data_IF_330226111282
#
_entry.id   IF_330226111282
#
_cell.length_a   1.000
_cell.length_b   1.000
_cell.length_c   1.000
_cell.angle_alpha   90.00
_cell.angle_beta   90.00
_cell.angle_gamma   90.00
#
_symmetry.space_group_name_H-M   'P 1'
#
loop_
_entity.id
_entity.type
_entity.pdbx_description
1 polymer ?
#
# COMPACT_ATOMS: atom_id res chain seq x y z
N UNK A 1 -17.92 14.93 -17.56
CA UNK A 1 -17.96 15.04 -16.63
C UNK A 1 -16.45 15.31 -16.35
N UNK A 2 -15.35 16.07 -16.15
CA UNK A 2 -13.98 15.52 -15.91
C UNK A 2 -13.80 14.76 -14.95
N UNK A 3 -13.59 13.21 -14.66
CA UNK A 3 -13.56 12.16 -13.74
C UNK A 3 -12.18 12.97 -13.07
N UNK A 4 -12.15 13.52 -12.12
CA UNK A 4 -10.66 14.14 -10.84
C UNK A 4 -10.28 12.46 -11.01
N UNK A 5 -9.51 11.87 -12.13
CA UNK A 5 -9.09 10.53 -11.40
C UNK A 5 -7.62 10.59 -10.04
N UNK A 6 -8.70 10.10 -8.98
CA UNK A 6 -7.61 10.74 -7.95
C UNK A 6 -6.61 9.01 -8.04
N UNK A 7 -5.48 9.79 -7.57
CA UNK A 7 -3.65 8.25 -8.03
C UNK A 7 -4.40 8.19 -7.03
N UNK A 8 -4.08 6.55 -6.78
CA UNK A 8 -3.82 5.72 -5.40
C UNK A 8 -2.80 4.45 -5.86
N UNK A 9 -1.50 4.97 -4.44
CA UNK A 9 -0.85 3.99 -4.07
C UNK A 9 -1.49 2.37 -3.38
N UNK A 10 -1.47 1.38 -3.25
CA UNK A 10 -2.20 -0.06 -3.01
C UNK A 10 -1.30 -0.08 -2.08
N UNK A 11 -1.41 -0.59 -1.01
CA UNK A 11 -0.66 -1.72 0.27
C UNK A 11 -1.20 -2.79 -0.50
N UNK A 12 -0.30 -4.06 -1.25
CA UNK A 12 -0.85 -4.92 -1.77
C UNK A 12 -0.25 -6.44 -0.49
N UNK A 13 -0.87 -7.47 -0.41
CA UNK A 13 0.01 -8.61 -0.04
C UNK A 13 1.12 -9.40 -1.49
N UNK A 14 2.03 -9.97 -1.41
CA UNK A 14 2.36 -10.93 -2.77
C UNK A 14 0.73 -11.96 -2.24
N UNK A 15 0.27 -12.50 -3.17
CA UNK A 15 -0.63 -12.89 -3.18
C UNK A 15 -0.53 -14.45 -4.92
N UNK A 16 0.90 -14.73 -4.93
CA UNK A 16 0.84 -15.96 -5.90
C UNK A 16 0.68 -17.05 -5.13
N UNK A 17 -0.68 -17.68 -5.60
CA UNK A 17 -0.84 -18.99 -5.21
C UNK A 17 -1.37 -19.64 -4.23
N UNK A 18 -2.56 -18.91 -3.33
CA UNK A 18 -3.18 -19.31 -2.23
C UNK A 18 -4.66 -19.21 -2.97
N UNK A 19 -5.13 -19.78 -3.34
CA UNK A 19 -6.80 -20.27 -3.63
C UNK A 19 -7.25 -20.72 -2.77
N UNK A 20 -8.88 -20.28 -2.60
CA UNK A 20 -8.96 -19.80 -1.22
C UNK A 20 -9.91 -20.84 -0.44
N UNK A 21 -9.57 -21.53 0.49
CA UNK A 21 -10.42 -21.96 2.23
C UNK A 21 -10.78 -21.08 3.32
N UNK A 22 -10.03 -19.86 3.19
CA UNK A 22 -11.06 -18.89 4.05
C UNK A 22 -11.36 -17.22 3.26
N UNK A 23 -12.77 -17.54 2.26
CA UNK A 23 -13.09 -16.61 1.84
C UNK A 23 -13.93 -15.79 2.50
N UNK A 24 -14.45 -16.65 4.12
CA UNK A 24 -15.08 -16.11 5.03
C UNK A 24 -14.73 -15.49 6.37
N UNK A 25 -13.31 -15.01 5.71
CA UNK A 25 -12.55 -14.24 7.08
C UNK A 25 -11.09 -13.86 6.95
N UNK A 26 -11.39 -12.90 5.96
CA UNK A 26 -9.55 -12.02 6.07
C UNK A 26 -9.38 -11.78 7.28
N UNK A 27 -8.79 -12.74 8.44
CA UNK A 27 -8.31 -12.11 9.55
C UNK A 27 -8.45 -10.65 10.05
N UNK A 28 -9.55 -10.10 11.01
CA UNK A 28 -9.61 -8.65 10.72
C UNK A 28 -8.30 -8.03 11.19
N UNK A 29 -7.16 -8.88 11.80
CA UNK A 29 -5.83 -9.03 11.80
C UNK A 29 -5.01 -8.44 10.98
N UNK A 30 -5.25 -8.80 9.65
CA UNK A 30 -4.67 -9.08 8.14
C UNK A 30 -4.66 -7.80 7.88
N UNK A 31 -5.98 -7.17 7.52
CA UNK A 31 -6.66 -5.73 7.40
C UNK A 31 -6.53 -4.87 7.86
N UNK A 32 -6.49 -4.94 9.32
CA UNK A 32 -6.05 -3.77 10.13
C UNK A 32 -4.78 -3.59 10.20
N UNK A 33 -3.75 -4.50 10.45
CA UNK A 33 -2.19 -4.59 9.87
C UNK A 33 -2.10 -3.85 8.03
N UNK A 34 -2.72 -3.67 7.13
CA UNK A 34 -3.00 -3.33 6.27
C UNK A 34 -3.01 -1.84 6.35
N UNK A 35 -4.57 -1.70 6.43
CA UNK A 35 -5.04 -0.68 6.41
C UNK A 35 -4.12 0.39 7.51
N UNK A 36 -3.42 0.14 8.66
CA UNK A 36 -2.62 0.83 9.63
C UNK A 36 -1.60 1.45 8.80
N UNK A 37 -0.95 0.02 8.49
CA UNK A 37 0.48 0.52 7.31
C UNK A 37 0.05 1.53 6.55
N UNK A 38 -1.27 1.73 5.51
CA UNK A 38 -1.38 2.31 4.70
C UNK A 38 -1.18 3.99 5.02
N UNK A 39 -2.03 4.16 6.25
CA UNK A 39 -1.91 5.11 6.62
C UNK A 39 -1.38 6.23 7.28
N UNK A 40 -0.17 4.97 7.81
CA UNK A 40 1.59 5.26 8.01
C UNK A 40 2.33 6.00 7.03
N UNK A 41 2.54 5.38 6.18
CA UNK A 41 3.16 5.88 5.01
C UNK A 41 2.09 6.80 4.64
N UNK A 42 1.15 7.05 4.31
CA UNK A 42 0.55 8.37 4.14
C UNK A 42 1.30 9.37 4.76
N UNK A 43 1.12 9.45 5.89
CA UNK A 43 1.81 10.76 6.96
C UNK A 43 3.25 10.90 6.36
N UNK A 44 4.08 9.56 6.43
CA UNK A 44 5.54 9.68 5.75
C UNK A 44 5.71 10.23 4.58
N UNK A 45 4.63 10.32 3.71
CA UNK A 45 4.73 10.42 2.31
C UNK A 45 5.60 11.21 1.64
N UNK A 46 5.64 12.69 2.51
CA UNK A 46 6.73 13.57 2.21
C UNK A 46 8.56 13.19 2.13
N UNK A 47 8.98 12.04 2.88
CA UNK A 47 10.24 11.35 3.50
C UNK A 47 10.40 10.51 2.61
N UNK A 48 8.97 9.60 2.18
CA UNK A 48 9.89 8.06 1.36
C UNK A 48 9.01 8.27 -0.54
N UNK A 49 8.41 9.51 -0.74
CA UNK A 49 8.08 9.78 -1.98
C UNK A 49 9.58 9.76 -2.93
N UNK A 50 10.41 9.66 -2.99
CA UNK A 50 11.86 10.04 -3.53
C UNK A 50 11.89 8.97 -3.91
N UNK A 51 11.74 7.96 -2.71
CA UNK A 51 12.08 6.20 -2.69
C UNK A 51 11.13 5.49 -3.47
N UNK A 52 9.91 5.81 -3.38
CA UNK A 52 8.79 5.47 -4.19
C UNK A 52 8.95 5.63 -5.74
N UNK A 53 9.29 7.34 -5.82
CA UNK A 53 9.04 7.93 -7.28
C UNK A 53 10.26 6.94 -8.50
N UNK A 54 11.46 6.14 -7.31
CA UNK A 54 12.41 5.68 -8.42
C UNK A 54 11.89 4.33 -8.41
N UNK A 55 11.44 3.61 -7.58
CA UNK A 55 11.21 2.11 -7.60
C UNK A 55 10.01 1.94 -8.26
N UNK A 56 8.97 3.03 -8.79
CA UNK A 56 7.80 2.66 -8.93
C UNK A 56 7.63 3.66 -10.68
N UNK A 57 7.95 3.43 -11.22
CA UNK A 57 8.19 3.96 -12.40
C UNK A 57 8.03 3.38 -13.69
N UNK A 58 8.15 3.24 -14.92
CA UNK A 58 7.98 2.98 -16.14
C UNK A 58 8.59 1.40 -16.42
N UNK A 59 9.56 0.88 -15.65
CA UNK A 59 9.67 -0.60 -15.79
C UNK A 59 9.45 -1.72 -14.52
N UNK A 60 8.80 -0.74 -13.71
CA UNK A 60 7.62 -1.70 -12.45
C UNK A 60 7.15 -1.04 -11.86
N UNK A 61 5.59 -1.22 -11.57
CA UNK A 61 4.97 -0.65 -11.01
C UNK A 61 4.26 -0.73 -9.29
N UNK A 62 5.30 -0.70 -8.87
CA UNK A 62 5.55 -1.90 -7.57
C UNK A 62 7.01 -1.51 -6.66
N UNK A 63 7.05 -1.38 -5.83
CA UNK A 63 7.82 -1.12 -4.93
C UNK A 63 7.66 -1.84 -2.84
N UNK A 64 8.46 -2.90 -3.10
CA UNK A 64 8.55 -3.88 -1.91
C UNK A 64 8.73 -2.39 -0.42
N UNK A 65 8.40 -3.02 0.61
CA UNK A 65 8.13 -1.90 1.26
C UNK A 65 10.01 -1.88 2.44
N UNK A 66 10.54 -3.13 2.07
CA UNK A 66 11.82 -2.76 2.62
C UNK A 66 12.54 -1.94 1.78
N UNK A 67 12.43 -1.49 0.10
CA UNK A 67 12.77 -0.34 -0.24
C UNK A 67 12.74 0.94 0.56
N UNK A 68 11.95 1.11 1.71
CA UNK A 68 11.52 2.67 2.05
C UNK A 68 12.96 2.86 3.52
N UNK A 69 13.32 1.43 3.71
CA UNK A 69 14.02 2.08 4.68
C UNK A 69 15.27 1.86 4.66
N UNK A 70 16.11 1.73 3.39
CA UNK A 70 16.82 2.42 2.34
C UNK A 70 17.74 3.80 3.26
N UNK A 71 19.18 4.00 3.46
CA UNK A 71 19.56 4.93 3.93
C UNK A 71 19.34 6.00 2.62
N UNK A 72 17.87 7.13 3.21
CA UNK A 72 17.79 8.35 2.38
C UNK A 72 18.39 9.23 3.21
N UNK A 73 18.13 10.62 2.74
CA UNK A 73 18.07 12.15 3.88
C UNK A 73 17.04 11.75 4.61
N UNK A 74 16.91 11.31 5.49
CA UNK A 74 15.66 10.98 6.43
C UNK A 74 16.33 11.42 7.91
N UNK A 75 15.80 12.16 8.75
CA UNK A 75 16.68 12.12 10.22
C UNK A 75 16.36 10.70 10.77
N UNK A 76 17.66 10.61 11.48
CA UNK A 76 17.93 9.24 12.27
C UNK A 76 16.97 8.40 13.00
N UNK A 77 16.28 9.45 13.67
CA UNK A 77 15.16 9.30 14.45
C UNK A 77 13.63 8.98 13.88
N UNK A 78 13.26 9.69 12.56
CA UNK A 78 12.37 9.23 11.82
C UNK A 78 12.79 8.37 11.08
N UNK A 79 13.76 7.51 10.61
CA UNK A 79 14.27 6.79 9.64
C UNK A 79 13.70 5.22 10.69
N UNK A 80 14.50 5.29 11.89
CA UNK A 80 14.04 3.98 12.73
C UNK A 80 12.54 3.90 13.39
N UNK A 81 12.04 5.16 13.13
CA UNK A 81 10.85 4.65 13.47
C UNK A 81 9.93 3.93 12.11
N UNK A 82 10.09 4.61 11.45
CA UNK A 82 9.52 3.89 9.78
C UNK A 82 9.91 2.39 10.03
N UNK A 83 11.35 2.31 9.88
CA UNK A 83 12.17 0.74 9.95
C UNK A 83 10.98 -0.46 10.67
N UNK A 84 11.18 0.12 12.36
CA UNK A 84 11.21 -0.70 13.07
C UNK A 84 8.80 -0.80 13.01
N UNK A 85 8.07 -0.03 12.27
CA UNK A 85 6.51 0.18 12.09
C UNK A 85 7.38 -1.26 10.95
N UNK A 86 7.56 -0.91 9.45
CA UNK A 86 7.38 -1.89 8.62
C UNK A 86 7.75 -3.04 8.88
N UNK A 87 9.07 -3.29 9.70
CA UNK A 87 9.23 -4.86 10.27
C UNK A 87 7.90 -4.95 11.01
N UNK A 88 7.64 -4.48 11.77
CA UNK A 88 6.40 -4.91 12.76
C UNK A 88 5.40 -5.64 12.17
N UNK A 89 4.66 -4.37 10.94
CA UNK A 89 3.51 -4.72 10.05
C UNK A 89 4.15 -6.10 9.69
N UNK A 90 4.83 -6.41 8.99
CA UNK A 90 5.39 -7.50 7.59
C UNK A 90 5.34 -8.43 8.42
N UNK A 91 6.03 -8.57 10.16
CA UNK A 91 6.49 -9.78 11.03
C UNK A 91 4.53 -9.90 11.15
N UNK A 92 3.82 -9.13 11.93
CA UNK A 92 2.42 -9.48 11.87
C UNK A 92 1.70 -9.92 11.47
N UNK A 93 1.99 -9.44 9.77
CA UNK A 93 0.95 -10.37 8.56
C UNK A 93 1.76 -12.18 8.39
N UNK A 94 3.10 -12.25 8.55
CA UNK A 94 3.47 -13.75 8.37
C UNK A 94 2.84 -14.56 9.61
N UNK A 95 2.63 -14.13 10.41
CA UNK A 95 2.17 -14.50 12.22
C UNK A 95 0.74 -14.96 11.67
N UNK A 96 -0.19 -13.95 11.16
CA UNK A 96 -1.54 -13.76 11.03
C UNK A 96 -1.91 -14.25 9.46
N UNK A 97 -0.69 -15.08 8.71
CA UNK A 97 -1.00 -16.18 7.30
C UNK A 97 -0.24 -17.32 7.99
N UNK A 98 0.53 -17.60 8.74
CA UNK A 98 1.03 -18.35 9.46
C UNK A 98 1.96 -19.12 7.97
N UNK A 99 2.87 -17.78 7.57
CA UNK A 99 3.85 -17.86 6.42
C UNK A 99 5.42 -17.66 6.93
N UNK A 100 5.49 -17.43 8.39
CA UNK A 100 7.15 -16.83 8.90
C UNK A 100 7.95 -17.25 8.75
N UNK A 101 8.09 -18.65 7.82
CA UNK A 101 9.43 -19.09 7.72
C UNK A 101 9.41 -19.47 6.51
N UNK A 102 8.50 -18.56 5.28
CA UNK A 102 8.47 -19.04 3.82
C UNK A 102 8.97 -17.65 3.01
N UNK A 103 8.46 -16.03 3.89
CA UNK A 103 8.89 -15.12 2.77
C UNK A 103 9.48 -14.29 3.75
N UNK A 104 10.65 -12.96 3.45
CA UNK A 104 10.89 -12.27 4.22
C UNK A 104 10.22 -11.15 4.41
N UNK A 105 9.24 -10.68 3.30
CA UNK A 105 8.68 -9.37 3.21
C UNK A 105 7.59 -10.20 2.41
N UNK A 106 6.05 -9.58 2.89
CA UNK A 106 4.79 -9.71 1.95
C UNK A 106 4.02 -8.53 1.34
N UNK A 107 4.80 -7.62 2.18
CA UNK A 107 3.77 -6.19 1.53
C UNK A 107 4.62 -5.46 0.62
N UNK A 108 3.99 -5.08 -0.13
CA UNK A 108 4.62 -4.33 -1.46
C UNK A 108 3.66 -3.06 -2.04
N UNK A 109 4.24 -1.68 -2.07
CA UNK A 109 3.18 -0.16 -2.15
C UNK A 109 3.27 -0.57 -4.18
N UNK A 110 2.12 -0.54 -4.29
CA UNK A 110 1.99 -0.76 -6.27
C UNK A 110 1.10 0.32 -6.55
N UNK A 111 1.26 1.27 -7.33
CA UNK A 111 0.36 1.94 -8.13
C UNK A 111 -1.07 1.53 -8.49
N UNK A 112 -2.19 2.00 -8.20
CA UNK A 112 -3.50 1.46 -8.40
C UNK A 112 -3.98 1.18 -10.29
N UNK A 113 -3.57 1.98 -10.65
CA UNK A 113 -3.97 1.96 -12.29
C UNK A 113 -2.41 2.57 -13.00
N UNK A 114 -1.82 1.79 -13.91
CA UNK A 114 -1.01 2.17 -14.66
C UNK A 114 -1.00 3.96 -14.95
N UNK A 115 -2.03 3.96 -15.91
CA UNK A 115 -1.99 5.58 -16.27
C UNK A 115 -1.75 6.55 -14.95
N UNK A 116 -1.88 6.47 -13.85
CA UNK A 116 -1.90 7.44 -12.71
C UNK A 116 -0.25 7.86 -12.83
N UNK A 117 0.44 6.66 -13.48
CA UNK A 117 1.76 7.07 -13.10
C UNK A 117 3.26 8.71 -13.92
N UNK A 118 2.43 8.50 -14.74
CA UNK A 118 2.44 10.13 -15.60
C UNK A 118 2.23 11.40 -14.43
N UNK A 119 1.16 11.09 -14.21
CA UNK A 119 0.90 12.32 -12.89
C UNK A 119 1.24 12.28 -11.66
N UNK A 120 1.63 10.80 -10.98
CA UNK A 120 2.10 11.03 -9.81
C UNK A 120 3.76 11.18 -9.96
N UNK A 121 4.09 11.22 -10.94
CA UNK A 121 6.12 11.35 -11.53
C UNK A 121 5.72 13.20 -11.18
N UNK A 122 5.16 13.76 -12.09
CA UNK A 122 4.74 14.91 -11.85
C UNK A 122 4.46 15.21 -10.86
N UNK A 123 4.15 15.30 -9.27
CA UNK A 123 3.87 15.38 -8.44
C UNK A 123 2.94 15.63 -7.56
N UNK A 124 1.74 15.31 -8.38
CA UNK A 124 0.07 15.21 -8.07
C UNK A 124 0.25 13.86 -6.78
N UNK A 125 -0.24 14.35 -5.47
CA UNK A 125 -0.40 13.74 -4.47
C UNK A 125 -0.91 12.51 -4.27
N UNK A 126 -1.05 11.24 -4.12
CA UNK A 126 -1.48 9.56 -4.40
C UNK A 126 -2.35 10.00 -3.08
N UNK A 127 -3.55 9.07 -3.19
CA UNK A 127 -4.11 8.74 -2.12
C UNK A 127 -3.56 7.35 -1.36
N UNK A 128 -3.73 6.98 -0.15
CA UNK A 128 -2.35 5.33 0.03
C UNK A 128 -4.21 4.40 0.34
N UNK A 129 -4.05 3.70 0.26
CA UNK A 129 -5.29 2.77 -0.16
C UNK A 129 -4.37 1.57 0.36
N UNK A 130 -5.13 0.71 0.93
CA UNK A 130 -4.92 -1.18 0.95
C UNK A 130 -6.07 -1.60 0.37
N UNK A 131 -5.65 -3.48 0.28
CA UNK A 131 -6.33 -4.20 -0.21
C UNK A 131 -6.90 -5.04 0.98
N UNK A 132 -8.54 -4.87 0.74
CA UNK A 132 -9.28 -5.57 1.66
C UNK A 132 -9.64 -6.78 1.67
N UNK A 133 -10.20 -7.40 2.68
CA UNK A 133 -10.39 -9.04 2.06
C UNK A 133 -11.14 -9.55 1.26
N UNK A 134 -10.48 -10.77 0.64
CA UNK A 134 -11.29 -11.21 -0.39
C UNK A 134 -10.54 -11.05 -1.77
N UNK A 135 -11.35 -11.62 -2.75
CA UNK A 135 -11.14 -11.12 -3.96
C UNK A 135 -11.71 -9.60 -4.80
N UNK A 136 -10.34 -9.20 -5.22
CA UNK A 136 -10.31 -7.67 -5.93
C UNK A 136 -11.96 -7.42 -6.60
N UNK A 137 -12.48 -8.56 -7.24
CA UNK A 137 -13.80 -8.13 -8.09
C UNK A 137 -15.27 -8.16 -7.33
N UNK A 138 -15.00 -8.36 -5.85
CA UNK A 138 -15.85 -8.44 -4.98
C UNK A 138 -15.60 -7.20 -3.60
N UNK A 139 -14.68 -6.17 -4.09
CA UNK A 139 -14.16 -4.94 -3.06
C UNK A 139 -15.34 -3.79 -3.70
N UNK A 140 -16.39 -3.93 -3.27
CA UNK A 140 -17.63 -2.37 -2.89
C UNK A 140 -16.88 -1.61 -2.67
N UNK A 141 -15.98 -1.27 -2.06
CA UNK A 141 -15.49 -0.29 -1.64
C UNK A 141 -13.80 -0.46 -0.66
N UNK A 142 -13.10 0.70 -0.99
CA UNK A 142 -11.69 0.71 -0.52
C UNK A 142 -11.59 1.95 0.22
N UNK A 143 -11.14 2.07 1.41
CA UNK A 143 -10.49 2.79 1.94
C UNK A 143 -9.32 3.03 1.94
N UNK A 144 -9.30 4.92 1.76
CA UNK A 144 -7.60 5.78 1.30
C UNK A 144 -7.49 6.41 2.32
N UNK A 145 -6.21 6.89 2.38
CA UNK A 145 -5.53 8.06 3.48
C UNK A 145 -5.20 9.26 2.22
N UNK A 146 -5.59 10.47 2.39
CA UNK A 146 -4.25 11.23 2.05
C UNK A 146 -3.10 11.40 2.94
N UNK A 147 -2.01 12.61 1.97
CA UNK A 147 -1.04 12.43 2.18
C UNK A 147 -0.80 12.51 3.55
N UNK A 148 -1.93 13.38 4.41
CA UNK A 148 -1.86 13.84 6.22
C UNK A 148 -2.78 12.66 6.89
N UNK A 149 -2.80 11.30 6.16
CA UNK A 149 -3.62 10.52 7.15
C UNK A 149 -5.17 10.62 7.21
N UNK A 150 -5.68 11.40 6.84
CA UNK A 150 -7.10 11.56 6.51
C UNK A 150 -7.71 10.85 5.83
N UNK A 151 -9.34 10.20 5.69
CA UNK A 151 -9.82 9.41 4.63
C UNK A 151 -10.17 10.75 4.35
N UNK A 152 -10.23 10.88 2.90
CA UNK A 152 -11.02 11.57 2.23
C UNK A 152 -12.45 11.48 2.06
N UNK A 153 -13.34 12.49 2.70
CA UNK A 153 -15.00 12.25 2.42
C UNK A 153 -15.44 12.20 0.86
N UNK A 154 -15.59 10.61 0.91
CA UNK A 154 -16.36 9.91 -0.37
C UNK A 154 -14.62 9.15 -1.33
N UNK A 155 -14.63 8.25 -1.16
CA UNK A 155 -13.78 7.23 -1.99
C UNK A 155 -14.27 5.88 -2.30
N UNK A 156 -15.27 6.24 -3.30
CA UNK A 156 -16.02 5.03 -3.81
C UNK A 156 -14.88 4.20 -5.05
N UNK A 157 -14.72 3.42 -5.24
CA UNK A 157 -13.45 2.48 -6.18
C UNK A 157 -14.62 2.85 -7.76
N UNK A 158 -14.77 4.16 -8.37
CA UNK A 158 -14.98 3.88 -9.46
C UNK A 158 -14.14 3.22 -11.20
N UNK A 159 -14.81 3.02 -11.06
CA UNK A 159 -14.32 1.83 -12.60
C UNK A 159 -13.06 0.55 -12.46
N UNK A 160 -13.34 -0.14 -11.96
CA UNK A 160 -12.50 -1.55 -12.16
C UNK A 160 -13.72 -2.25 -13.53
N UNK A 161 -12.87 -1.70 -14.63
CA UNK A 161 -13.04 -2.02 -15.62
C UNK A 161 -14.17 -3.18 -16.09
N UNK A 162 -15.61 -2.25 -17.12
CA UNK A 162 -15.82 -2.98 -18.50
C UNK A 162 -16.36 -1.84 -19.76
#
# INVERSE_FOLDING_TARGET
MNKKILISLLLVGFTHAFTPAFAGNADNRVVTVKRDTAKQLSRDYAQIAPTLQRNINSYGLNAPLSALTKPQARSSRSKRSLDTQLHSADRALREAQGVEDVADQLLEVRLADPSMLARWQAGQAPLFAFEPAGDEKTWTQIEAFDIEGNTPVDFKVVDQVS
#
